data_IF_658712485564
#
_entry.id   IF_658712485564
#
_cell.length_a   1.000
_cell.length_b   1.000
_cell.length_c   1.000
_cell.angle_alpha   90.00
_cell.angle_beta   90.00
_cell.angle_gamma   90.00
#
_symmetry.space_group_name_H-M   'P 1'
#
loop_
_entity.id
_entity.type
_entity.pdbx_description
1 polymer ?
#
# COMPACT_ATOMS: atom_id res chain seq x y z
N UNK A 1 24.61 -2.02 38.26
CA UNK A 1 25.19 -1.84 36.98
C UNK A 1 24.79 -2.67 35.76
N UNK A 2 23.87 -2.14 34.76
CA UNK A 2 23.52 -0.62 34.80
C UNK A 2 21.56 -0.36 34.60
N UNK A 3 21.34 0.27 36.06
CA UNK A 3 20.08 0.70 35.83
C UNK A 3 19.96 1.58 34.83
N UNK A 4 20.29 2.00 33.73
CA UNK A 4 20.46 3.15 32.78
C UNK A 4 20.12 2.71 31.61
N UNK A 5 19.83 1.15 31.15
CA UNK A 5 19.92 1.23 29.97
C UNK A 5 18.20 1.14 29.60
N UNK A 6 17.67 0.56 30.64
CA UNK A 6 15.97 0.98 30.81
C UNK A 6 14.85 2.01 31.16
N UNK A 7 16.25 3.48 31.08
CA UNK A 7 15.12 4.32 31.07
C UNK A 7 15.48 5.06 30.04
N UNK A 8 15.98 5.03 28.75
CA UNK A 8 16.21 5.23 27.49
C UNK A 8 15.15 5.33 26.30
N UNK A 9 13.99 4.37 26.86
CA UNK A 9 12.94 4.98 25.70
C UNK A 9 11.64 5.60 27.11
N UNK A 10 11.87 6.59 27.58
CA UNK A 10 11.12 7.47 27.32
C UNK A 10 10.35 7.54 26.24
N UNK A 11 9.32 7.58 25.94
CA UNK A 11 8.22 7.35 25.04
C UNK A 11 8.55 9.18 24.08
N UNK A 12 9.51 9.42 23.31
CA UNK A 12 9.70 10.38 22.70
C UNK A 12 8.17 11.03 22.00
N UNK A 13 7.47 11.38 23.08
CA UNK A 13 6.05 12.19 22.85
C UNK A 13 6.17 13.34 21.94
N UNK A 14 7.42 13.49 22.02
CA UNK A 14 6.93 14.96 21.21
C UNK A 14 7.15 14.78 19.52
N UNK A 15 7.64 13.55 18.92
CA UNK A 15 7.26 13.67 17.68
C UNK A 15 6.80 12.53 16.89
N UNK A 16 6.50 12.56 15.93
CA UNK A 16 5.11 12.12 14.69
C UNK A 16 6.35 10.94 14.10
N UNK A 17 5.90 9.82 13.62
CA UNK A 17 7.32 9.16 12.40
C UNK A 17 6.24 8.41 11.31
N UNK A 18 7.09 8.60 10.25
CA UNK A 18 6.78 8.30 9.12
C UNK A 18 7.69 6.97 8.93
N UNK A 19 7.25 6.09 7.87
CA UNK A 19 7.92 4.33 7.69
C UNK A 19 8.07 4.38 6.06
N UNK A 20 8.86 4.60 5.32
CA UNK A 20 8.98 4.09 4.04
C UNK A 20 9.49 2.56 3.73
N UNK A 21 8.92 2.24 2.60
CA UNK A 21 9.51 1.05 2.45
C UNK A 21 9.66 0.63 0.94
N UNK A 22 10.63 -0.28 0.24
CA UNK A 22 10.43 -0.54 -1.15
C UNK A 22 9.27 -1.06 -1.63
N UNK A 23 8.41 -0.92 -2.72
CA UNK A 23 7.24 -1.66 -2.69
C UNK A 23 7.62 -3.08 -3.39
N UNK A 24 8.43 -3.65 -3.95
CA UNK A 24 8.77 -4.43 -4.70
C UNK A 24 9.15 -5.51 -3.53
N UNK A 25 10.55 -4.84 -2.56
CA UNK A 25 11.03 -6.20 -1.68
C UNK A 25 10.79 -5.81 -0.26
N UNK A 26 9.83 -4.68 0.17
CA UNK A 26 9.13 -4.53 1.33
C UNK A 26 10.25 -4.12 2.39
N UNK A 27 11.49 -4.22 1.66
CA UNK A 27 13.01 -3.82 2.73
C UNK A 27 13.16 -2.04 2.98
N UNK A 28 13.17 -1.99 4.34
CA UNK A 28 13.36 0.05 4.24
C UNK A 28 13.84 0.80 3.42
N UNK A 29 12.99 1.66 3.15
CA UNK A 29 13.29 2.67 1.85
C UNK A 29 14.74 3.61 2.40
N UNK A 30 15.91 3.29 2.90
CA UNK A 30 16.83 3.97 3.30
C UNK A 30 17.22 5.42 2.51
N UNK A 31 17.58 6.09 2.48
CA UNK A 31 18.41 7.74 1.92
C UNK A 31 17.33 8.08 0.96
N UNK A 32 16.08 7.55 1.32
CA UNK A 32 15.11 8.47 0.28
C UNK A 32 15.35 10.05 0.96
N UNK A 33 14.71 11.21 0.25
CA UNK A 33 14.91 12.92 0.70
C UNK A 33 13.00 13.00 0.82
N UNK A 34 12.66 13.37 1.90
CA UNK A 34 11.05 13.51 2.46
C UNK A 34 10.78 15.10 2.44
N UNK A 35 10.23 15.77 1.78
CA UNK A 35 9.50 16.84 1.97
C UNK A 35 7.62 16.40 2.76
N UNK A 36 7.85 17.32 4.06
CA UNK A 36 6.58 17.49 4.42
C UNK A 36 6.20 18.82 4.51
N UNK A 37 5.08 19.00 4.08
CA UNK A 37 4.90 20.34 3.15
C UNK A 37 4.46 21.13 4.65
N UNK A 38 5.28 22.48 5.08
CA UNK A 38 5.21 23.26 6.04
C UNK A 38 5.83 22.97 7.50
N UNK A 39 6.41 21.78 6.86
CA UNK A 39 7.46 21.20 8.38
C UNK A 39 9.09 21.08 8.24
N UNK A 40 9.02 20.94 7.08
CA UNK A 40 10.68 20.55 6.88
C UNK A 40 10.62 19.35 5.91
N UNK A 41 12.20 19.65 5.03
CA UNK A 41 12.57 18.21 4.47
C UNK A 41 13.46 17.49 5.62
N UNK A 42 13.31 16.20 5.73
CA UNK A 42 13.96 14.87 6.16
C UNK A 42 14.59 13.84 5.10
N UNK A 43 15.45 12.97 5.85
CA UNK A 43 16.34 11.79 4.79
C UNK A 43 15.65 10.27 6.03
N UNK A 44 15.21 9.81 5.65
CA UNK A 44 14.50 8.53 6.10
C UNK A 44 16.16 7.53 6.16
N UNK A 45 16.25 7.14 7.46
CA UNK A 45 17.23 6.18 7.90
C UNK A 45 17.65 4.85 7.74
N UNK A 46 18.17 4.11 8.30
CA UNK A 46 18.45 2.61 7.85
C UNK A 46 16.92 1.85 7.87
N UNK A 47 16.28 2.25 8.82
CA UNK A 47 14.76 1.60 8.98
C UNK A 47 14.17 2.29 8.26
N UNK A 48 14.42 2.96 7.15
CA UNK A 48 13.20 3.88 6.84
C UNK A 48 12.54 4.95 7.18
N UNK A 49 12.76 5.36 8.23
CA UNK A 49 11.85 6.22 9.14
C UNK A 49 12.06 7.67 8.85
N UNK A 50 11.08 8.68 9.18
CA UNK A 50 11.57 10.05 9.35
C UNK A 50 10.51 10.60 11.17
N UNK A 51 11.73 11.12 11.42
CA UNK A 51 11.06 11.50 12.85
C UNK A 51 10.38 13.49 12.64
N UNK A 52 9.41 13.88 12.90
CA UNK A 52 9.53 15.25 12.99
C UNK A 52 8.44 15.84 13.53
N UNK A 53 8.26 16.94 14.67
CA UNK A 53 7.85 17.33 15.08
C UNK A 53 6.36 16.80 15.46
N UNK A 54 5.75 16.66 16.77
CA UNK A 54 3.88 16.69 16.48
C UNK A 54 3.29 17.81 15.76
N UNK A 55 2.41 17.36 15.17
CA UNK A 55 1.37 18.60 14.33
C UNK A 55 0.07 17.95 14.85
N UNK A 56 -1.21 19.16 14.87
CA UNK A 56 -2.16 19.27 15.08
C UNK A 56 -2.66 17.93 14.06
N UNK A 57 -3.77 17.61 14.51
CA UNK A 57 -5.00 16.96 13.82
C UNK A 57 -5.20 17.97 12.05
N UNK A 58 -5.23 16.83 11.48
CA UNK A 58 -5.40 17.68 9.96
C UNK A 58 -4.80 16.66 8.49
N UNK A 59 -4.71 16.45 7.58
CA UNK A 59 -3.84 16.32 6.62
C UNK A 59 -2.50 17.37 6.45
N UNK A 60 -1.32 15.73 6.46
CA UNK A 60 0.15 16.52 5.81
C UNK A 60 0.04 16.05 4.56
N UNK A 61 0.67 16.91 3.63
CA UNK A 61 1.20 16.61 2.50
C UNK A 61 2.59 16.45 2.56
N UNK A 62 3.30 15.33 1.89
CA UNK A 62 4.37 14.13 2.20
C UNK A 62 5.26 14.05 0.75
N UNK A 63 6.20 14.54 0.19
CA UNK A 63 6.67 14.37 -0.89
C UNK A 63 7.68 13.38 -0.83
N UNK A 64 8.01 12.39 -1.62
CA UNK A 64 9.17 11.55 -1.37
C UNK A 64 9.71 10.97 -2.66
N UNK A 65 11.22 11.29 -2.92
CA UNK A 65 11.85 11.27 -3.58
C UNK A 65 13.31 9.93 -3.67
N UNK A 66 13.56 9.22 -4.09
CA UNK A 66 14.81 8.57 -4.44
C UNK A 66 15.08 8.26 -5.51
N UNK A 67 16.58 8.48 -5.79
CA UNK A 67 17.02 7.93 -7.33
C UNK A 67 16.99 6.18 -7.49
N UNK A 68 16.43 6.30 -8.58
CA UNK A 68 15.62 4.97 -9.25
C UNK A 68 14.13 4.57 -8.89
N UNK A 69 13.44 5.59 -8.01
CA UNK A 69 12.33 5.16 -7.19
C UNK A 69 11.13 6.49 -8.13
N UNK A 70 10.33 6.21 -8.18
CA UNK A 70 9.21 6.86 -8.60
C UNK A 70 8.63 7.77 -7.46
N UNK A 71 8.62 9.46 -7.67
CA UNK A 71 8.41 10.18 -6.97
C UNK A 71 6.99 10.18 -6.84
N UNK A 72 6.45 10.32 -4.98
CA UNK A 72 5.05 9.88 -4.42
C UNK A 72 4.81 11.07 -3.70
N UNK A 73 3.52 11.62 -3.59
CA UNK A 73 2.80 12.09 -3.11
C UNK A 73 1.77 12.26 -2.30
N UNK A 74 1.94 11.66 -0.86
CA UNK A 74 1.08 11.25 0.63
C UNK A 74 0.07 12.25 0.92
N UNK A 75 -0.98 11.59 1.13
CA UNK A 75 -2.13 12.55 1.99
C UNK A 75 -1.87 11.93 3.48
N UNK A 76 -1.19 12.43 4.56
CA UNK A 76 -1.06 11.73 5.76
C UNK A 76 -2.58 12.56 6.47
N UNK A 77 -3.32 11.33 6.84
CA UNK A 77 -4.00 11.84 8.34
C UNK A 77 -3.65 11.74 9.73
N UNK A 78 -3.86 12.68 10.19
CA UNK A 78 -3.59 12.96 11.83
C UNK A 78 -4.69 13.01 12.33
N UNK A 79 -5.16 12.05 13.75
CA UNK A 79 -6.54 11.74 14.35
C UNK A 79 -5.84 11.94 15.54
N UNK A 80 -6.88 12.53 16.71
CA UNK A 80 -6.04 12.70 17.71
C UNK A 80 -4.65 12.53 18.26
N UNK A 81 -4.44 13.37 17.47
CA UNK A 81 -2.63 13.78 17.58
C UNK A 81 -1.88 12.67 16.91
N UNK A 82 -2.22 11.40 16.55
CA UNK A 82 -1.70 9.67 16.45
C UNK A 82 -2.13 10.13 14.59
N UNK A 83 -0.92 9.01 13.84
CA UNK A 83 -1.05 9.17 12.44
C UNK A 83 -1.74 7.44 12.60
N UNK A 84 -2.39 7.21 12.42
CA UNK A 84 -3.16 5.79 11.95
C UNK A 84 -2.32 5.11 10.90
N UNK A 85 -1.52 5.53 10.09
CA UNK A 85 -1.10 4.71 8.57
C UNK A 85 0.11 5.56 8.24
N UNK A 86 1.04 5.10 9.18
CA UNK A 86 2.31 5.62 9.35
C UNK A 86 3.32 4.71 8.25
N UNK A 87 2.37 3.56 7.48
CA UNK A 87 3.83 3.56 6.67
C UNK A 87 3.35 3.42 5.05
N UNK A 88 4.04 3.35 4.53
CA UNK A 88 3.89 4.12 3.10
C UNK A 88 5.51 2.91 2.00
N UNK A 89 4.37 3.03 1.20
CA UNK A 89 5.42 1.54 -0.17
C UNK A 89 5.57 2.75 -1.15
N UNK A 90 6.77 2.78 -1.24
CA UNK A 90 7.47 3.29 -2.87
C UNK A 90 7.92 2.38 -3.95
N UNK A 91 7.16 2.54 -5.24
CA UNK A 91 7.91 1.64 -6.33
C UNK A 91 9.25 2.33 -7.21
N UNK A 92 10.27 1.25 -7.06
CA UNK A 92 11.33 1.21 -7.79
C UNK A 92 10.74 2.02 -9.08
N UNK A 93 11.31 2.42 -10.17
CA UNK A 93 10.95 2.93 -11.47
C UNK A 93 10.42 1.66 -12.17
N UNK A 94 9.40 1.65 -13.14
CA UNK A 94 8.64 0.61 -13.96
C UNK A 94 8.95 0.53 -15.33
N UNK A 95 9.55 -0.65 -16.20
CA UNK A 95 9.34 -0.77 -17.36
C UNK A 95 7.67 0.02 -17.95
N UNK A 96 8.35 0.12 -19.09
CA UNK A 96 6.85 1.24 -20.07
C UNK A 96 5.82 -0.22 -20.07
N UNK A 97 4.41 0.19 -20.25
CA UNK A 97 3.71 -1.23 -19.81
C UNK A 97 2.97 -1.75 -18.58
N UNK A 98 4.08 -1.79 -18.22
CA UNK A 98 4.40 -2.19 -16.66
C UNK A 98 3.18 -1.06 -15.04
N UNK A 99 2.75 -2.07 -14.52
CA UNK A 99 1.39 -1.88 -13.58
C UNK A 99 2.26 -2.13 -11.79
N UNK A 100 2.54 -1.65 -10.68
CA UNK A 100 2.31 -2.15 -9.99
C UNK A 100 1.30 -2.12 -9.32
N UNK A 101 0.80 -2.60 -7.51
CA UNK A 101 -0.48 -2.17 -7.02
C UNK A 101 -0.17 -2.91 -6.07
N UNK A 102 -0.05 -1.86 -4.65
CA UNK A 102 0.18 -2.38 -3.76
C UNK A 102 -1.34 -1.73 -2.76
N UNK A 103 -1.39 -3.33 -1.99
CA UNK A 103 -2.38 -3.31 -1.11
C UNK A 103 -1.28 -3.06 0.36
N UNK A 104 -1.86 -2.34 0.77
CA UNK A 104 -1.64 -2.22 2.61
C UNK A 104 -2.89 -2.26 3.30
N UNK A 105 -2.82 -2.51 4.33
CA UNK A 105 -4.22 -2.15 5.78
C UNK A 105 -3.40 -2.58 7.47
N UNK A 106 -4.39 -2.39 7.98
CA UNK A 106 -4.03 -2.56 9.56
C UNK A 106 -4.35 -3.86 10.26
N UNK A 107 -3.79 -4.13 10.39
CA UNK A 107 -3.56 -5.52 11.52
C UNK A 107 -4.79 -5.89 11.98
N UNK A 108 -5.75 -5.38 11.88
CA UNK A 108 -7.39 -5.94 12.10
C UNK A 108 -8.61 -5.02 11.45
N UNK A 109 -8.63 -5.93 10.78
CA UNK A 109 -9.58 -7.67 10.42
C UNK A 109 -8.13 -8.13 9.92
N UNK A 110 -8.55 -9.66 9.82
CA UNK A 110 -7.26 -10.48 9.70
C UNK A 110 -7.36 -10.94 8.13
N UNK A 111 -5.86 -11.40 7.55
CA UNK A 111 -5.97 -11.65 6.15
C UNK A 111 -6.65 -11.18 4.55
N UNK A 112 -6.39 -10.11 4.16
CA UNK A 112 -7.04 -9.76 2.79
C UNK A 112 -5.77 -9.70 1.57
N UNK A 113 -6.74 -10.84 0.99
CA UNK A 113 -6.06 -11.37 -0.42
C UNK A 113 -6.46 -10.18 -1.26
N UNK A 114 -5.07 -9.87 -2.63
CA UNK A 114 -4.88 -9.31 -3.67
C UNK A 114 -5.13 -10.02 -4.58
N UNK A 115 -6.05 -9.80 -5.96
CA UNK A 115 -6.41 -10.51 -6.85
C UNK A 115 -6.65 -9.39 -8.02
N UNK A 116 -5.42 -9.56 -9.02
CA UNK A 116 -5.25 -9.43 -10.39
C UNK A 116 -5.59 -10.18 -11.47
N UNK A 117 -6.67 -10.05 -12.25
CA UNK A 117 -7.35 -10.62 -13.40
C UNK A 117 -7.67 -10.28 -14.28
N UNK A 118 -7.25 -11.01 -15.62
CA UNK A 118 -6.95 -10.76 -16.63
C UNK A 118 -8.08 -11.77 -17.30
N UNK A 119 -9.02 -11.09 -18.01
CA UNK A 119 -10.19 -11.67 -18.59
C UNK A 119 -9.99 -12.67 -19.50
N UNK A 120 -10.21 -13.76 -19.26
CA UNK A 120 -9.61 -14.93 -20.42
C UNK A 120 -8.42 -15.72 -20.60
N UNK A 121 -7.49 -14.70 -19.85
CA UNK A 121 -5.99 -15.71 -19.44
C UNK A 121 -5.93 -15.65 -18.22
N UNK A 122 -5.42 -14.65 -17.21
CA UNK A 122 -5.17 -15.19 -15.91
C UNK A 122 -5.63 -14.51 -14.72
N UNK A 123 -5.07 -15.42 -13.66
CA UNK A 123 -5.41 -14.69 -12.14
C UNK A 123 -4.56 -14.79 -11.46
N UNK A 124 -3.71 -13.37 -10.86
CA UNK A 124 -3.05 -13.79 -9.82
C UNK A 124 -3.45 -13.22 -8.38
N UNK A 125 -3.30 -13.92 -8.22
CA UNK A 125 -3.49 -14.33 -6.52
C UNK A 125 -2.69 -15.38 -5.51
N UNK A 126 -2.00 -15.14 -3.78
CA UNK A 126 -1.52 -15.95 -3.02
C UNK A 126 -2.53 -16.98 -3.55
N UNK A 127 -3.59 -17.46 -4.17
CA UNK A 127 -4.48 -19.01 -3.86
C UNK A 127 -4.25 -19.62 -5.36
N UNK A 128 -3.97 -18.61 -6.20
CA UNK A 128 -3.75 -19.15 -7.58
C UNK A 128 -2.70 -19.27 -8.11
N UNK A 129 -2.54 -18.21 -9.39
CA UNK A 129 -1.27 -18.05 -9.93
C UNK A 129 -0.42 -16.91 -9.16
N UNK A 130 1.08 -17.18 -8.08
CA UNK A 130 1.61 -16.33 -7.69
C UNK A 130 2.66 -15.68 -8.86
N UNK A 131 3.13 -16.44 -9.80
CA UNK A 131 3.48 -15.98 -11.02
C UNK A 131 3.19 -16.42 -12.09
N UNK A 132 3.32 -15.52 -12.98
CA UNK A 132 3.23 -16.02 -14.23
C UNK A 132 4.51 -17.20 -15.02
N UNK A 133 4.09 -18.32 -16.10
CA UNK A 133 4.63 -19.35 -16.41
C UNK A 133 5.89 -18.18 -17.64
N UNK A 134 5.69 -16.90 -18.18
CA UNK A 134 6.10 -16.39 -18.58
C UNK A 134 6.62 -14.88 -18.36
N UNK A 135 6.88 -14.82 -17.02
CA UNK A 135 7.42 -13.89 -16.05
C UNK A 135 6.74 -12.64 -15.93
N UNK A 136 5.46 -12.58 -17.05
CA UNK A 136 5.21 -11.17 -17.12
C UNK A 136 4.04 -10.37 -15.76
N UNK A 137 4.37 -11.32 -14.96
CA UNK A 137 3.82 -10.84 -13.91
C UNK A 137 3.66 -11.69 -12.52
N UNK A 138 3.67 -10.98 -11.64
CA UNK A 138 3.82 -11.70 -9.89
C UNK A 138 3.22 -11.00 -9.06
N UNK A 139 3.11 -11.85 -7.76
CA UNK A 139 2.46 -11.55 -6.34
C UNK A 139 4.18 -10.77 -6.16
N UNK A 140 4.41 -10.08 -5.81
CA UNK A 140 5.96 -9.75 -5.32
C UNK A 140 6.17 -9.92 -4.24
N UNK A 141 5.48 -9.47 -3.36
CA UNK A 141 5.11 -9.43 -1.88
C UNK A 141 3.90 -10.06 -1.44
N UNK A 142 4.32 -10.97 -0.75
CA UNK A 142 3.02 -12.29 0.14
C UNK A 142 3.96 -12.04 1.66
N UNK A 143 3.05 -11.45 2.80
CA UNK A 143 4.02 -11.40 4.07
C UNK A 143 3.28 -12.98 4.14
N UNK A 144 3.73 -13.71 4.77
CA UNK A 144 3.88 -15.16 4.88
C UNK A 144 3.37 -15.62 6.67
N UNK A 145 3.21 -14.22 6.98
CA UNK A 145 2.81 -14.09 8.85
C UNK A 145 1.42 -13.69 8.75
N UNK A 146 0.96 -13.41 7.66
CA UNK A 146 -0.53 -13.06 7.68
C UNK A 146 -1.12 -11.04 7.57
N UNK A 147 0.16 -10.89 7.33
CA UNK A 147 -0.25 -9.34 7.94
C UNK A 147 0.57 -8.28 6.33
N UNK A 148 0.09 -7.95 5.45
CA UNK A 148 0.41 -7.57 4.35
C UNK A 148 1.48 -6.18 4.57
N UNK A 149 1.72 -5.36 3.88
CA UNK A 149 1.47 -5.35 2.72
C UNK A 149 1.43 -6.22 1.52
N UNK A 150 0.30 -6.43 0.36
CA UNK A 150 0.83 -7.54 -0.54
C UNK A 150 1.19 -6.78 -1.62
N UNK A 151 1.92 -7.10 -2.62
CA UNK A 151 2.32 -5.84 -4.06
C UNK A 151 2.49 -7.06 -5.47
N UNK A 152 1.59 -6.48 -6.55
CA UNK A 152 1.23 -7.44 -7.43
C UNK A 152 1.73 -6.58 -8.79
N UNK A 153 3.00 -6.96 -9.51
CA UNK A 153 3.35 -6.28 -10.63
C UNK A 153 2.87 -6.96 -11.53
N UNK A 154 2.77 -6.34 -12.79
CA UNK A 154 2.34 -6.66 -14.43
C UNK A 154 3.21 -5.83 -15.09
N UNK A 155 4.33 -6.64 -15.83
CA UNK A 155 5.25 -5.98 -16.84
C UNK A 155 4.89 -5.58 -17.92
N UNK A 156 3.47 -6.53 -18.10
CA UNK A 156 3.06 -5.91 -19.52
C UNK A 156 1.24 -6.09 -19.69
N UNK A 157 0.96 -4.84 -19.78
CA UNK A 157 -0.30 -4.58 -19.66
C UNK A 157 -0.87 -4.89 -21.35
N UNK A 158 -1.62 -5.37 -21.70
CA UNK A 158 -2.17 -5.45 -22.96
C UNK A 158 -3.19 -4.60 -23.03
N UNK A 159 -3.35 -3.22 -23.78
CA UNK A 159 -4.02 -2.58 -23.79
C UNK A 159 -5.80 -2.74 -24.24
N UNK A 160 -5.65 -4.56 -25.08
CA UNK A 160 -6.95 -4.79 -26.03
C UNK A 160 -7.21 -5.63 -25.06
N UNK A 161 -7.57 -5.65 -23.80
CA UNK A 161 -7.77 -6.59 -22.55
C UNK A 161 -8.35 -5.67 -21.62
N UNK A 162 -9.13 -6.77 -21.09
CA UNK A 162 -9.50 -5.99 -19.57
C UNK A 162 -9.33 -7.05 -18.56
N UNK A 163 -8.91 -6.15 -17.26
CA UNK A 163 -8.74 -6.34 -15.96
C UNK A 163 -8.94 -5.69 -15.37
N UNK A 164 -9.47 -6.82 -13.78
CA UNK A 164 -10.09 -6.40 -12.97
C UNK A 164 -9.10 -6.61 -11.32
N UNK A 165 -8.81 -5.62 -10.90
CA UNK A 165 -8.25 -5.57 -9.55
C UNK A 165 -9.03 -5.43 -8.61
N UNK A 166 -9.01 -6.43 -7.76
CA UNK A 166 -9.89 -6.64 -6.27
C UNK A 166 -9.19 -7.15 -5.23
N UNK A 167 -9.74 -6.78 -3.71
CA UNK A 167 -9.34 -7.19 -2.74
C UNK A 167 -10.21 -8.60 -1.78
N UNK A 168 -9.80 -9.28 -1.22
CA UNK A 168 -10.86 -10.11 -0.82
C UNK A 168 -10.62 -10.21 0.66
N UNK A 169 -11.32 -10.35 1.57
CA UNK A 169 -11.46 -10.61 2.95
C UNK A 169 -11.46 -12.49 2.99
N UNK A 170 -10.01 -12.73 3.62
CA UNK A 170 -9.50 -14.31 3.46
C UNK A 170 -10.52 -14.60 4.46
N UNK A 171 -10.30 -14.27 5.53
CA UNK A 171 -10.79 -14.42 6.82
C UNK A 171 -12.31 -14.63 7.46
N UNK A 172 -12.98 -13.80 7.00
CA UNK A 172 -14.35 -13.58 6.92
C UNK A 172 -15.38 -14.41 5.74
N UNK A 173 -14.25 -14.89 5.14
CA UNK A 173 -15.07 -15.37 3.67
C UNK A 173 -16.12 -16.12 3.32
N UNK A 174 -16.98 -16.79 4.79
CA UNK A 174 -17.74 -17.32 4.89
C UNK A 174 -19.29 -16.45 5.67
N UNK A 175 -18.94 -15.55 6.11
CA UNK A 175 -19.47 -14.11 6.62
C UNK A 175 -20.07 -13.11 5.71
N UNK A 176 -20.70 -13.37 4.95
CA UNK A 176 -21.72 -12.02 4.15
C UNK A 176 -22.16 -11.23 4.73
N UNK A 177 -21.78 -10.78 5.98
CA UNK A 177 -22.73 -9.81 6.67
C UNK A 177 -21.27 -9.46 7.21
N UNK A 178 -19.93 -9.65 6.84
CA UNK A 178 -19.43 -9.20 7.99
C UNK A 178 -18.52 -7.42 7.56
N UNK A 179 -18.24 -6.71 8.59
CA UNK A 179 -17.81 -5.48 8.53
C UNK A 179 -16.71 -5.55 8.98
N UNK A 180 -15.34 -6.29 8.56
CA UNK A 180 -14.11 -6.39 8.74
C UNK A 180 -13.44 -5.50 7.24
N UNK A 181 -13.38 -6.15 5.76
CA UNK A 181 -13.39 -5.30 5.17
C UNK A 181 -13.40 -3.74 5.08
N UNK A 182 -14.90 -3.33 5.64
CA UNK A 182 -14.86 -1.76 5.42
C UNK A 182 -13.74 -1.32 6.94
N UNK A 183 -13.47 -2.04 7.68
CA UNK A 183 -13.22 -1.49 9.01
C UNK A 183 -11.62 -1.72 9.21
N UNK A 184 -11.14 -2.61 8.04
CA UNK A 184 -9.27 -2.82 7.65
C UNK A 184 -8.79 -1.59 7.36
N UNK A 185 -9.24 -0.31 7.00
CA UNK A 185 -9.08 0.86 6.74
C UNK A 185 -8.13 0.65 5.16
N UNK A 186 -8.29 -0.80 4.69
CA UNK A 186 -7.04 -0.81 3.47
C UNK A 186 -6.96 0.44 2.55
N UNK A 187 -6.01 0.55 1.64
CA UNK A 187 -5.51 1.22 1.21
C UNK A 187 -4.74 0.77 -0.41
N UNK A 188 -5.13 1.12 -1.61
CA UNK A 188 -4.43 0.61 -2.90
C UNK A 188 -3.75 1.67 -3.35
N UNK A 189 -2.09 1.56 -3.69
CA UNK A 189 -1.46 2.20 -4.35
C UNK A 189 -1.15 1.63 -5.81
N UNK A 190 -1.18 2.95 -6.55
CA UNK A 190 -0.97 2.18 -7.97
C UNK A 190 0.03 3.19 -8.42
N UNK A 191 0.61 2.17 -9.29
CA UNK A 191 2.15 2.69 -9.85
C UNK A 191 2.08 2.29 -11.60
N UNK A 192 1.81 3.11 -12.17
CA UNK A 192 1.94 2.94 -13.98
C UNK A 192 2.49 3.61 -14.59
N UNK A 193 3.29 3.82 -15.42
CA UNK A 193 4.15 4.58 -16.75
C UNK A 193 4.91 5.40 -15.99
N UNK A 194 5.75 5.25 -14.98
CA UNK A 194 6.58 5.98 -13.78
C UNK A 194 5.96 6.55 -12.50
N UNK A 195 4.75 6.62 -12.99
CA UNK A 195 3.95 7.72 -11.83
C UNK A 195 3.28 7.35 -11.00
N UNK A 196 3.15 7.83 -9.78
CA UNK A 196 2.36 7.34 -8.62
C UNK A 196 0.87 8.39 -9.09
N UNK A 197 0.29 7.38 -9.25
CA UNK A 197 -1.25 7.39 -10.01
C UNK A 197 -2.43 7.91 -8.91
N UNK A 198 -1.74 7.59 -7.56
CA UNK A 198 -2.64 7.84 -6.25
C UNK A 198 -2.91 6.76 -5.38
N UNK A 199 -3.59 6.98 -4.84
CA UNK A 199 -4.33 5.96 -3.64
C UNK A 199 -5.76 6.00 -3.35
N UNK A 200 -6.43 4.44 -3.64
CA UNK A 200 -7.73 4.21 -3.29
C UNK A 200 -8.12 3.86 -2.03
N UNK A 201 -8.84 4.53 -1.21
CA UNK A 201 -8.89 4.09 0.17
C UNK A 201 -10.82 3.27 -0.06
N UNK A 202 -10.81 2.28 0.90
CA UNK A 202 -11.58 1.40 1.39
C UNK A 202 -13.09 2.20 1.56
N UNK A 203 -13.95 2.02 1.16
CA UNK A 203 -15.53 2.80 1.61
C UNK A 203 -15.54 2.24 2.97
N UNK A 204 -15.52 3.29 3.80
CA UNK A 204 -15.85 2.76 5.01
C UNK A 204 -17.45 2.95 5.39
N UNK A 205 -17.96 1.71 6.06
CA UNK A 205 -19.36 1.01 6.95
C UNK A 205 -19.79 0.31 5.76
N UNK A 206 -19.95 0.28 4.33
CA UNK A 206 -20.54 -0.94 3.54
C UNK A 206 -20.04 -2.48 4.55
N UNK A 207 -20.76 -3.26 4.37
CA UNK A 207 -21.02 -4.86 4.85
C UNK A 207 -20.12 -5.30 3.20
N UNK A 208 -19.36 -6.41 2.74
CA UNK A 208 -19.36 -6.98 1.68
C UNK A 208 -17.60 -7.98 2.09
N UNK A 209 -17.61 -9.11 1.26
CA UNK A 209 -16.00 -9.71 1.24
C UNK A 209 -15.18 -9.63 0.31
N UNK A 210 -15.62 -8.73 -0.54
CA UNK A 210 -14.87 -8.04 -1.91
C UNK A 210 -15.00 -6.78 -2.32
N UNK A 211 -13.69 -5.92 -2.26
CA UNK A 211 -13.56 -4.95 -2.40
C UNK A 211 -13.03 -4.45 -4.29
N UNK A 212 -14.33 -3.92 -4.52
CA UNK A 212 -13.59 -4.21 -6.63
C UNK A 212 -12.78 -2.47 -6.51
N UNK A 213 -11.71 -2.71 -6.69
CA UNK A 213 -10.98 -1.51 -6.65
C UNK A 213 -11.08 -1.01 -7.47
N UNK A 214 -10.83 -0.60 -8.78
CA UNK A 214 -10.61 -1.03 -9.97
C UNK A 214 -10.72 -1.53 -11.39
N UNK A 215 -10.90 -1.50 -12.75
CA UNK A 215 -10.63 -2.12 -13.38
C UNK A 215 -9.67 -1.36 -14.74
N UNK A 216 -9.25 -1.91 -15.43
CA UNK A 216 -8.60 -1.97 -16.94
C UNK A 216 -9.19 -2.04 -18.03
N UNK A 217 -9.45 -1.21 -18.50
CA UNK A 217 -10.17 -1.06 -19.75
C UNK A 217 -9.86 -0.18 -21.01
N UNK A 218 -9.28 -0.89 -22.52
CA UNK A 218 -8.32 -0.44 -23.64
C UNK A 218 -7.22 0.56 -22.96
N UNK A 219 -6.22 -0.13 -21.65
CA UNK A 219 -4.95 0.87 -21.09
C UNK A 219 -5.37 1.84 -20.22
N UNK A 220 -6.73 2.13 -20.22
CA UNK A 220 -7.63 3.22 -19.02
C UNK A 220 -8.01 2.56 -17.42
N UNK A 221 -7.34 2.92 -16.59
CA UNK A 221 -7.40 2.28 -15.13
C UNK A 221 -8.77 3.18 -15.06
N UNK A 222 -9.83 2.34 -14.38
CA UNK A 222 -11.43 2.85 -14.11
C UNK A 222 -11.42 2.73 -12.06
N UNK A 223 -11.24 3.69 -11.26
CA UNK A 223 -11.64 3.28 -10.47
C UNK A 223 -13.33 2.86 -9.85
N UNK A 224 -13.60 1.85 -9.71
CA UNK A 224 -14.98 1.41 -9.22
C UNK A 224 -15.43 1.47 -7.48
N UNK A 225 -14.18 1.09 -7.10
CA UNK A 225 -14.04 1.44 -5.28
C UNK A 225 -15.64 0.98 -4.63
N UNK A 226 -15.86 -0.33 -5.00
CA UNK A 226 -17.42 -0.23 -4.36
C UNK A 226 -17.21 -1.71 -3.61
N UNK A 227 -18.15 -1.99 -2.61
CA UNK A 227 -17.78 -3.21 -1.81
C UNK A 227 -19.25 -4.25 -2.06
N UNK A 228 -18.58 -5.28 -2.43
CA UNK A 228 -19.51 -6.81 -2.50
C UNK A 228 -19.61 -8.00 -2.28
N UNK A 229 -20.34 -8.86 -1.95
CA UNK A 229 -20.59 -10.08 -1.85
C UNK A 229 -20.28 -10.86 -3.00
#
# INVERSE_FOLDING_TARGET
MNVLDDEMEIMDNDNQTLRFFDAETGEPLEGASVNIEDIGEYTTDEEGKVRFPNQPDGYLNVEVEKEGYITCNFDVEIVADMIFFNRFSVSPKLDLGSIRIVLDWLDTPPDLDAHFVKQGGYHISYQDTKVLSDGTGQLDRDDLDGNGPETITINDIDDNAHYEYYVHNYTDRNDPTSSGLSKSKATIKVFANNEFLGTVEIPRGPKGLKWHVFEINNGEIEITNKLQN
#
